data_IF_928007722395
#
_entry.id   IF_928007722395
#
_cell.length_a   1.000
_cell.length_b   1.000
_cell.length_c   1.000
_cell.angle_alpha   90.00
_cell.angle_beta   90.00
_cell.angle_gamma   90.00
#
_symmetry.space_group_name_H-M   'P 1'
#
loop_
_entity.id
_entity.type
_entity.pdbx_description
1 polymer ?
#
# COMPACT_ATOMS: atom_id res chain seq x y z
N UNK A 1 20.63 24.07 13.27
CA UNK A 1 20.29 22.80 12.53
C UNK A 1 19.60 23.46 11.63
N UNK A 2 20.23 23.53 10.19
CA UNK A 2 19.05 24.02 8.74
C UNK A 2 18.44 22.45 8.31
N UNK A 3 16.96 22.48 8.24
CA UNK A 3 16.46 21.77 7.66
C UNK A 3 16.10 22.08 6.33
N UNK A 4 16.41 21.37 5.47
CA UNK A 4 16.16 21.11 4.02
C UNK A 4 14.67 20.85 3.83
N UNK A 5 13.76 21.65 4.17
CA UNK A 5 12.33 21.62 3.57
C UNK A 5 11.64 21.17 2.12
N UNK A 6 10.72 20.12 1.88
CA UNK A 6 10.61 20.20 0.63
C UNK A 6 9.21 20.05 0.88
N UNK A 7 8.53 21.05 -0.05
CA UNK A 7 7.07 20.95 -0.35
C UNK A 7 6.75 20.60 -2.01
N UNK A 8 6.22 19.13 -1.74
CA UNK A 8 5.11 18.56 -2.70
C UNK A 8 3.53 18.79 -3.19
N UNK A 9 2.34 17.84 -3.78
CA UNK A 9 1.41 17.91 -3.71
C UNK A 9 0.83 17.45 -2.64
N UNK A 10 -0.06 17.56 -2.04
CA UNK A 10 -0.57 17.23 -0.44
C UNK A 10 -0.66 15.56 -1.03
N UNK A 11 -0.11 15.04 0.12
CA UNK A 11 -0.05 13.47 0.45
C UNK A 11 -0.48 13.12 1.88
N UNK A 12 -1.05 11.91 1.94
CA UNK A 12 -1.88 11.50 2.70
C UNK A 12 -1.46 9.62 3.05
N UNK A 13 -0.55 9.33 3.65
CA UNK A 13 -0.60 8.28 3.91
C UNK A 13 -1.99 7.58 5.81
N UNK A 14 -1.66 6.35 4.97
CA UNK A 14 -2.48 5.75 6.32
C UNK A 14 -1.91 4.32 6.43
N UNK A 15 -1.85 3.55 7.82
CA UNK A 15 -1.56 2.33 8.21
C UNK A 15 -2.40 1.56 8.87
N UNK A 16 -2.19 0.34 8.72
CA UNK A 16 -3.17 -0.51 9.31
C UNK A 16 -1.99 -1.54 10.32
N UNK A 17 -2.47 -2.27 11.12
CA UNK A 17 -1.78 -3.70 11.28
C UNK A 17 -3.19 -4.51 11.56
N UNK A 18 -2.58 -5.75 11.38
CA UNK A 18 -3.89 -7.13 11.68
C UNK A 18 -2.95 -8.15 11.75
N UNK A 19 -3.80 -9.06 13.18
CA UNK A 19 -3.01 -10.14 13.68
C UNK A 19 -3.33 -11.09 12.59
N UNK A 20 -1.51 -11.29 12.48
CA UNK A 20 -1.74 -12.67 11.46
C UNK A 20 -1.62 -13.77 12.68
N UNK A 21 -2.55 -14.92 12.41
CA UNK A 21 -2.67 -16.54 13.42
C UNK A 21 -1.86 -17.22 12.57
N UNK A 22 -0.55 -17.21 11.66
CA UNK A 22 0.29 -17.90 11.06
C UNK A 22 -0.37 -19.15 10.42
N UNK A 23 -1.58 -19.01 10.25
CA UNK A 23 -2.41 -20.50 9.45
C UNK A 23 -1.52 -20.66 8.00
N UNK A 24 -1.84 -21.76 7.30
CA UNK A 24 -1.52 -22.33 6.45
C UNK A 24 -2.39 -21.46 5.40
N UNK A 25 -3.22 -21.38 5.45
CA UNK A 25 -4.34 -20.13 4.68
C UNK A 25 -3.13 -18.55 4.47
N UNK A 26 -3.44 -18.17 5.56
CA UNK A 26 -2.41 -16.39 5.65
C UNK A 26 -0.86 -17.26 5.04
N UNK A 27 -0.71 -17.91 5.47
CA UNK A 27 0.80 -18.29 4.72
C UNK A 27 0.92 -18.19 3.38
N UNK A 28 -0.07 -18.53 2.66
CA UNK A 28 -0.15 -18.37 1.65
C UNK A 28 -0.14 -17.27 0.42
N UNK A 29 -0.78 -16.29 1.07
CA UNK A 29 -1.08 -14.99 0.75
C UNK A 29 0.08 -14.20 0.61
N UNK A 30 0.46 -13.50 -1.24
CA UNK A 30 1.86 -13.16 -1.26
C UNK A 30 1.58 -11.72 -0.82
N UNK A 31 2.94 -11.20 -0.36
CA UNK A 31 3.12 -9.17 0.10
C UNK A 31 2.70 -9.13 -1.00
N UNK A 32 2.41 -7.60 -1.12
CA UNK A 32 1.92 -6.72 -2.18
C UNK A 32 3.04 -5.62 -1.93
N UNK A 33 4.35 -5.64 -3.02
CA UNK A 33 5.19 -4.98 -3.15
C UNK A 33 4.94 -3.51 -3.37
N UNK A 34 5.75 -2.50 -2.49
CA UNK A 34 5.55 -1.31 -2.99
C UNK A 34 5.31 -0.43 -4.01
N UNK A 35 6.49 -1.45 -5.29
CA UNK A 35 6.51 -1.14 -6.64
C UNK A 35 5.47 -1.32 -7.46
N UNK A 36 4.34 -2.35 -7.42
CA UNK A 36 3.17 -3.19 -7.33
C UNK A 36 2.52 -1.95 -8.17
N UNK A 37 2.16 -1.02 -7.30
CA UNK A 37 1.51 0.28 -7.68
C UNK A 37 1.80 0.94 -9.36
N UNK A 38 3.58 0.81 -9.74
CA UNK A 38 3.59 1.29 -11.02
C UNK A 38 3.29 0.25 -12.09
N UNK A 39 2.87 -1.59 -11.70
CA UNK A 39 2.71 -2.40 -12.91
C UNK A 39 1.83 -2.85 -12.81
N UNK A 40 0.48 -2.84 -11.79
CA UNK A 40 -0.34 -3.05 -11.17
C UNK A 40 -1.53 -2.31 -11.69
N UNK A 41 -1.35 -1.54 -12.07
CA UNK A 41 -2.40 -0.13 -12.51
C UNK A 41 -3.75 -1.00 -12.64
N UNK A 42 -4.53 -1.82 -13.16
CA UNK A 42 -5.83 -2.50 -13.27
C UNK A 42 -6.08 -2.86 -12.18
N UNK A 43 -5.11 -3.11 -11.28
CA UNK A 43 -6.07 -3.81 -9.63
C UNK A 43 -6.70 -2.55 -8.95
N UNK A 44 -5.48 -1.36 -9.44
CA UNK A 44 -6.48 0.02 -8.37
C UNK A 44 -7.38 0.81 -9.40
N UNK A 45 -7.66 0.36 -10.44
CA UNK A 45 -8.58 1.09 -10.73
C UNK A 45 -9.82 0.17 -11.21
N UNK A 46 -9.69 -1.36 -10.83
CA UNK A 46 -10.89 -1.65 -9.83
C UNK A 46 -11.30 -1.27 -8.84
N UNK A 47 -10.45 -1.24 -7.48
CA UNK A 47 -10.63 -1.28 -6.52
C UNK A 47 -11.46 0.24 -6.48
N UNK A 48 -10.61 1.12 -7.15
CA UNK A 48 -11.58 1.88 -6.94
C UNK A 48 -12.74 2.19 -8.05
N UNK A 49 -12.93 1.39 -8.84
CA UNK A 49 -14.57 1.29 -9.35
C UNK A 49 -15.36 0.46 -8.39
N UNK A 50 -15.06 -0.75 -7.61
CA UNK A 50 -15.72 -1.29 -6.43
C UNK A 50 -16.58 -0.64 -5.46
N UNK A 51 -15.99 0.66 -5.14
CA UNK A 51 -16.06 1.40 -4.48
C UNK A 51 -16.99 2.74 -4.25
#
# INVERSE_FOLDING_TARGET
FRRKEFRGKLAIAITANFVNRNTTAEAKVEEISGVAFIFNQKFFLELKEET
#
